data_IF_984552388365
#
_entry.id   IF_984552388365
#
_cell.length_a   1.000
_cell.length_b   1.000
_cell.length_c   1.000
_cell.angle_alpha   90.00
_cell.angle_beta   90.00
_cell.angle_gamma   90.00
#
_symmetry.space_group_name_H-M   'P 1'
#
loop_
_entity.id
_entity.type
_entity.pdbx_description
1 polymer ?
#
# COMPACT_ATOMS: atom_id res chain seq x y z
N UNK A 1 -5.41 -5.22 -11.54
CA UNK A 1 -4.13 -5.35 -11.21
C UNK A 1 -4.31 -6.17 -10.09
N UNK A 2 -5.21 -6.48 -9.25
CA UNK A 2 -5.37 -7.35 -8.13
C UNK A 2 -5.16 -8.81 -8.70
N UNK A 3 -6.25 -9.03 -9.69
CA UNK A 3 -6.88 -10.37 -10.11
C UNK A 3 -4.73 -11.24 -10.58
N UNK A 4 -4.13 -10.27 -11.22
CA UNK A 4 -2.77 -10.35 -11.56
C UNK A 4 -1.71 -10.95 -10.47
N UNK A 5 -1.99 -10.09 -9.34
CA UNK A 5 -1.11 -10.05 -8.52
C UNK A 5 -1.65 -11.40 -7.11
N UNK A 6 -2.83 -11.51 -7.89
CA UNK A 6 -3.41 -13.15 -6.76
C UNK A 6 -3.41 -14.17 -7.27
N UNK A 7 -3.11 -14.42 -8.65
CA UNK A 7 -2.59 -15.14 -9.79
C UNK A 7 -1.46 -15.42 -9.34
N UNK A 8 -0.22 -14.80 -9.03
CA UNK A 8 1.08 -15.05 -8.54
C UNK A 8 1.18 -15.80 -7.35
N UNK A 9 0.58 -15.05 -6.24
CA UNK A 9 0.26 -15.36 -5.49
C UNK A 9 -0.63 -14.73 -4.56
N UNK A 10 -1.71 -15.56 -3.52
CA UNK A 10 -2.86 -14.83 -3.16
C UNK A 10 -2.66 -13.63 -2.29
N UNK A 11 -1.38 -14.45 -1.47
CA UNK A 11 -0.98 -13.57 -0.11
C UNK A 11 -0.75 -12.07 -0.21
N UNK A 12 0.10 -11.97 -2.13
CA UNK A 12 0.87 -10.84 -2.06
C UNK A 12 -0.38 -9.61 -2.22
N UNK A 13 -1.39 -9.96 -2.91
CA UNK A 13 -2.26 -8.23 -2.41
C UNK A 13 -2.52 -8.73 -0.62
N UNK A 14 -2.85 -9.29 0.10
CA UNK A 14 -2.89 -8.80 1.43
C UNK A 14 -1.50 -8.02 1.73
N UNK A 15 -0.47 -8.55 1.34
CA UNK A 15 0.96 -7.95 2.23
C UNK A 15 1.01 -6.32 1.08
N UNK A 16 0.48 -6.24 0.16
CA UNK A 16 0.83 -5.18 -0.19
C UNK A 16 -0.10 -3.54 0.16
N UNK A 17 -1.86 -4.21 0.93
CA UNK A 17 -2.43 -3.59 1.40
C UNK A 17 -2.20 -3.42 2.60
N UNK A 18 -2.11 -4.39 3.24
CA UNK A 18 -2.01 -4.04 4.75
C UNK A 18 -0.53 -4.38 5.49
N UNK A 19 0.58 -4.28 4.54
CA UNK A 19 1.96 -4.95 5.07
C UNK A 19 2.69 -5.63 5.55
N UNK A 20 3.68 -6.09 4.91
CA UNK A 20 4.52 -7.49 5.57
C UNK A 20 4.70 -7.76 7.05
N UNK A 21 4.26 -8.74 7.50
CA UNK A 21 4.45 -9.03 8.83
C UNK A 21 5.94 -8.88 9.02
N UNK A 22 6.40 -8.39 10.20
CA UNK A 22 8.16 -7.94 10.36
C UNK A 22 7.89 -8.95 11.58
N UNK A 23 9.16 -10.25 11.54
CA UNK A 23 9.96 -10.62 12.51
C UNK A 23 9.83 -10.29 13.83
N UNK A 24 9.65 -10.89 14.33
CA UNK A 24 9.06 -10.57 16.04
C UNK A 24 9.20 -11.24 16.64
N UNK A 25 9.92 -11.56 18.25
CA UNK A 25 10.03 -12.70 19.60
C UNK A 25 9.01 -11.73 20.65
N UNK A 26 8.62 -12.68 21.70
CA UNK A 26 8.56 -11.98 22.76
C UNK A 26 9.46 -12.48 23.71
N UNK A 27 9.78 -11.30 24.46
CA UNK A 27 10.86 -11.53 25.40
C UNK A 27 10.22 -10.57 26.77
N UNK A 28 10.09 -11.30 28.28
CA UNK A 28 9.61 -10.99 29.36
C UNK A 28 7.94 -9.99 29.06
N UNK A 29 7.51 -10.52 28.11
CA UNK A 29 5.94 -10.59 27.45
C UNK A 29 5.85 -9.12 26.64
N UNK A 30 7.41 -8.29 26.05
CA UNK A 30 7.14 -7.28 24.85
C UNK A 30 7.28 -8.32 24.11
N UNK A 31 6.97 -7.61 22.66
CA UNK A 31 7.09 -7.72 21.75
C UNK A 31 8.30 -7.15 20.90
N UNK A 32 9.30 -7.45 20.61
CA UNK A 32 11.02 -7.57 20.44
C UNK A 32 11.01 -7.92 18.53
N UNK A 33 11.62 -6.32 17.95
CA UNK A 33 12.06 -7.05 16.84
C UNK A 33 13.07 -8.43 16.65
N UNK A 34 13.23 -9.20 15.76
CA UNK A 34 14.17 -10.48 15.75
C UNK A 34 15.45 -10.00 15.15
N UNK A 35 16.79 -10.22 15.68
CA UNK A 35 17.54 -9.97 14.81
C UNK A 35 18.20 -11.05 13.62
N UNK A 36 18.76 -10.89 12.26
CA UNK A 36 19.04 -11.96 11.30
C UNK A 36 19.39 -13.30 11.42
N UNK A 37 20.15 -13.28 12.73
CA UNK A 37 20.64 -14.85 12.95
C UNK A 37 19.54 -15.55 13.63
N UNK A 38 18.42 -14.93 14.05
CA UNK A 38 17.26 -15.33 14.84
C UNK A 38 16.16 -15.68 14.20
N UNK A 39 16.20 -15.58 12.81
CA UNK A 39 15.06 -16.11 11.43
C UNK A 39 15.06 -16.99 11.27
N UNK A 40 13.82 -17.72 11.49
CA UNK A 40 13.46 -19.22 10.79
C UNK A 40 12.60 -18.87 9.38
N UNK A 41 12.44 -20.34 9.49
CA UNK A 41 12.48 -20.63 7.44
C UNK A 41 10.43 -19.45 6.95
N UNK A 42 9.84 -19.79 8.46
CA UNK A 42 8.54 -18.69 8.52
C UNK A 42 9.25 -16.99 8.00
N UNK A 43 9.91 -16.47 8.71
CA UNK A 43 10.34 -15.40 8.73
C UNK A 43 11.19 -14.77 7.33
N UNK A 44 11.56 -15.78 7.18
CA UNK A 44 12.59 -16.07 5.70
C UNK A 44 11.04 -15.67 4.32
N UNK A 45 10.09 -16.72 4.45
CA UNK A 45 9.20 -17.13 3.95
C UNK A 45 8.29 -15.31 3.75
N UNK A 46 8.51 -14.63 4.78
CA UNK A 46 7.37 -13.51 4.92
C UNK A 46 8.24 -12.67 4.04
N UNK A 47 9.64 -12.39 4.55
CA UNK A 47 10.75 -11.26 3.99
C UNK A 47 10.39 -12.08 2.22
N UNK A 48 10.77 -13.07 1.74
CA UNK A 48 10.75 -13.48 0.72
C UNK A 48 9.33 -12.77 -0.73
N UNK A 49 8.15 -13.19 0.56
CA UNK A 49 6.92 -12.79 -0.14
C UNK A 49 7.15 -11.14 -0.72
N UNK A 50 7.47 -10.49 0.95
CA UNK A 50 7.59 -9.09 0.53
C UNK A 50 8.07 -8.78 -0.69
N UNK A 51 9.50 -9.47 -0.58
CA UNK A 51 10.43 -8.82 -1.96
C UNK A 51 9.93 -9.64 -3.19
N UNK A 52 8.91 -10.58 -3.13
CA UNK A 52 8.42 -11.02 -4.75
C UNK A 52 7.01 -9.20 -4.84
N UNK A 53 6.32 -9.17 -4.09
CA UNK A 53 5.39 -8.25 -3.79
C UNK A 53 6.05 -6.51 -4.92
N UNK A 54 7.59 -6.39 -3.68
CA UNK A 54 8.19 -5.14 -4.26
C UNK A 54 8.48 -5.14 -5.43
N UNK A 55 8.94 -6.37 -6.38
CA UNK A 55 9.18 -6.93 -7.53
C UNK A 55 8.02 -6.65 -8.66
N UNK A 56 6.87 -7.40 -8.20
CA UNK A 56 6.06 -7.41 -8.85
C UNK A 56 5.48 -5.90 -9.16
N UNK A 57 5.49 -4.68 -8.10
CA UNK A 57 5.21 -3.54 -8.36
C UNK A 57 6.10 -2.92 -9.37
N UNK A 58 7.55 -2.88 -9.00
CA UNK A 58 8.55 -2.48 -10.17
C UNK A 58 7.99 -2.63 -11.80
N UNK A 59 7.88 -3.77 -11.98
CA UNK A 59 7.94 -4.57 -12.98
C UNK A 59 6.33 -3.68 -13.90
N UNK A 60 5.25 -2.99 -13.19
CA UNK A 60 4.29 -2.37 -13.22
C UNK A 60 4.89 -0.92 -13.27
N UNK A 61 5.72 -0.60 -12.83
CA UNK A 61 5.98 1.45 -12.94
C UNK A 61 6.83 1.63 -13.93
N UNK A 62 6.57 2.99 -14.46
CA UNK A 62 7.64 3.81 -15.39
C UNK A 62 8.48 4.36 -14.64
N UNK A 63 9.83 4.64 -14.93
CA UNK A 63 10.96 4.80 -14.62
C UNK A 63 10.82 6.16 -13.54
N UNK A 64 9.79 6.88 -13.72
CA UNK A 64 9.50 8.10 -13.15
C UNK A 64 8.86 7.86 -11.65
N UNK A 65 8.18 6.93 -11.89
CA UNK A 65 7.35 6.25 -10.90
C UNK A 65 8.31 5.49 -9.94
N UNK A 66 9.22 4.79 -10.23
CA UNK A 66 9.58 3.87 -9.41
C UNK A 66 10.92 4.65 -8.87
N UNK A 67 11.50 5.69 -9.34
CA UNK A 67 12.16 6.23 -8.89
C UNK A 67 11.57 7.20 -7.44
N UNK A 68 10.59 7.56 -7.45
CA UNK A 68 9.58 7.98 -6.50
C UNK A 68 9.41 6.68 -5.01
N UNK A 69 9.81 5.74 -5.48
CA UNK A 69 8.88 4.70 -4.63
C UNK A 69 10.47 3.55 -3.97
N UNK A 70 11.11 3.47 -5.07
CA UNK A 70 12.48 3.11 -4.75
C UNK A 70 13.49 2.69 -3.19
N UNK A 71 13.16 3.92 -3.05
CA UNK A 71 13.70 3.66 -1.29
C UNK A 71 12.62 3.41 -0.21
N UNK A 72 11.65 2.84 -0.75
CA UNK A 72 10.74 2.68 0.55
C UNK A 72 11.51 1.21 0.65
N UNK A 73 10.72 0.80 2.24
CA UNK A 73 11.04 -0.62 2.78
C UNK A 73 10.00 -1.48 2.49
N UNK A 74 9.27 -1.32 2.95
CA UNK A 74 7.99 -2.29 2.58
C UNK A 74 7.14 -1.64 1.07
N UNK A 75 6.79 -2.62 0.46
CA UNK A 75 5.35 -2.57 -0.58
C UNK A 75 4.73 -1.87 -0.54
N UNK A 76 3.88 -2.52 0.81
CA UNK A 76 2.70 -1.39 1.29
C UNK A 76 2.60 0.41 1.37
N UNK A 77 4.15 0.59 2.03
CA UNK A 77 4.46 1.77 1.89
C UNK A 77 4.70 2.67 -0.14
N UNK A 78 4.93 1.64 -0.64
CA UNK A 78 5.31 2.08 -1.71
C UNK A 78 3.47 2.01 -2.34
N UNK A 79 3.18 1.27 -2.37
CA UNK A 79 1.28 1.21 -2.79
C UNK A 79 0.74 2.48 -2.12
N UNK A 80 0.97 2.77 -1.01
CA UNK A 80 -0.07 4.03 -0.35
C UNK A 80 0.79 5.02 -0.88
N UNK A 81 2.36 5.24 -1.38
CA UNK A 81 2.46 6.41 -2.12
C UNK A 81 1.90 6.35 -3.74
N UNK A 82 1.97 5.12 -4.36
CA UNK A 82 1.40 5.24 -5.26
C UNK A 82 -0.57 5.61 -5.36
N UNK A 83 -0.81 4.93 -4.64
CA UNK A 83 -2.26 5.76 -4.36
C UNK A 83 -2.80 7.23 -3.79
N UNK A 84 -1.96 7.63 -3.38
CA UNK A 84 -1.90 9.47 -2.67
C UNK A 84 -1.53 10.24 -4.28
N UNK A 85 -0.68 9.58 -4.66
CA UNK A 85 -0.32 9.96 -6.14
C UNK A 85 -1.21 9.94 -7.22
N UNK A 86 -1.90 8.86 -7.60
CA UNK A 86 -3.03 8.71 -8.01
C UNK A 86 -4.78 9.20 -8.10
N UNK A 87 -4.69 8.79 -6.78
CA UNK A 87 -6.12 9.15 -6.54
C UNK A 87 -6.11 10.21 -5.63
N UNK A 88 -4.85 11.21 -5.27
CA UNK A 88 -5.11 11.68 -4.71
C UNK A 88 -5.09 11.92 -2.93
N UNK A 89 -5.56 12.65 -2.23
CA UNK A 89 -5.38 12.28 -0.49
C UNK A 89 -6.83 12.60 -0.50
N UNK A 90 -7.95 11.77 0.98
CA UNK A 90 -8.81 11.44 1.23
C UNK A 90 -9.27 13.07 1.13
N UNK A 91 -8.22 14.27 2.14
CA UNK A 91 -8.55 15.70 2.26
C UNK A 91 -9.18 16.41 0.62
N UNK A 92 -8.13 16.26 0.07
CA UNK A 92 -8.47 16.37 -1.59
C UNK A 92 -9.49 16.05 -2.07
N UNK A 93 -10.06 14.80 -2.03
CA UNK A 93 -11.34 14.24 -2.24
C UNK A 93 -12.45 14.66 -1.43
N UNK A 94 -12.55 14.85 -0.10
CA UNK A 94 -13.30 15.78 0.77
C UNK A 94 -13.63 16.97 0.33
N UNK A 95 -12.67 18.01 0.11
CA UNK A 95 -12.90 19.02 -0.52
C UNK A 95 -13.51 19.29 -1.74
N UNK A 96 -13.13 18.64 -2.81
CA UNK A 96 -14.04 18.15 -3.76
C UNK A 96 -15.33 18.09 -3.97
N UNK A 97 -15.70 17.04 -2.90
CA UNK A 97 -16.99 16.95 -2.43
C UNK A 97 -18.38 17.86 -2.14
N UNK A 98 -17.56 18.32 -0.91
CA UNK A 98 -17.80 19.60 -0.49
C UNK A 98 -18.22 20.37 -1.25
N UNK A 99 -17.09 20.92 -2.15
CA UNK A 99 -17.53 21.96 -3.51
C UNK A 99 -18.55 21.63 -4.30
N UNK A 100 -18.56 20.26 -4.44
CA UNK A 100 -19.72 20.11 -5.60
C UNK A 100 -21.12 19.97 -4.62
N UNK A 101 -21.18 19.39 -3.39
CA UNK A 101 -22.40 19.74 -2.62
C UNK A 101 -22.71 21.36 -2.25
N UNK A 102 -22.19 22.05 -2.50
CA UNK A 102 -22.17 23.59 -1.87
C UNK A 102 -23.12 23.96 -3.53
N UNK A 103 -21.83 23.94 -4.82
CA UNK A 103 -22.71 24.29 -6.00
C UNK A 103 -23.82 23.53 -6.15
N UNK A 104 -24.38 21.99 -5.72
CA UNK A 104 -25.46 21.65 -5.76
C UNK A 104 -26.65 22.41 -5.07
N UNK A 105 -26.64 22.69 -3.85
CA UNK A 105 -27.07 23.46 -3.35
C UNK A 105 -27.87 24.94 -4.01
N UNK A 106 -26.48 25.69 -4.35
CA UNK A 106 -26.91 26.67 -4.75
C UNK A 106 -27.93 26.45 -5.91
N UNK A 107 -27.61 25.49 -6.81
CA UNK A 107 -28.17 24.83 -7.92
C UNK A 107 -29.95 25.32 -7.58
N UNK A 108 -30.10 26.56 -8.16
CA UNK A 108 -31.89 26.69 -8.23
C UNK A 108 -32.02 25.56 -9.73
N UNK A 109 -32.91 24.73 -8.95
CA UNK A 109 -33.51 24.51 -10.52
C UNK A 109 -34.88 25.23 -10.92
N UNK A 110 -35.08 26.03 -11.72
CA UNK A 110 -36.00 26.77 -12.51
C UNK A 110 -36.64 25.59 -13.46
N UNK A 111 -38.19 25.44 -12.11
CA UNK A 111 -39.32 25.08 -12.83
C UNK A 111 -39.59 25.82 -13.36
N UNK A 112 -40.11 25.51 -14.75
CA UNK A 112 -40.93 26.52 -15.73
C UNK A 112 -42.32 26.58 -15.44
#
# INVERSE_FOLDING_TARGET
MIIFIQSLDYQLWNIITNGPEIPTKIVDGQKILKMNNEYNDHDYKLLQLNAKAKHVIFCALSPSEFNRVSSLDSVNEMWDRLMVTYEGTNQVKDTKINRLMHDYELFTMLTK
#
